data_IF_442473277742
#
_entry.id   IF_442473277742
#
_cell.length_a   1.000
_cell.length_b   1.000
_cell.length_c   1.000
_cell.angle_alpha   90.00
_cell.angle_beta   90.00
_cell.angle_gamma   90.00
#
_symmetry.space_group_name_H-M   'P 1'
#
loop_
_entity.id
_entity.type
_entity.pdbx_description
1 polymer ?
#
# COMPACT_ATOMS: atom_id res chain seq x y z
N UNK A 1 -10.62 3.63 -2.93
CA UNK A 1 -10.10 3.49 -4.06
C UNK A 1 -8.45 4.00 -3.86
N UNK A 2 -8.21 4.79 -2.44
CA UNK A 2 -6.92 4.66 -1.69
C UNK A 2 -6.20 3.75 -1.25
N UNK A 3 -7.49 2.87 -1.08
CA UNK A 3 -6.71 1.58 -0.26
C UNK A 3 -6.17 0.29 -1.54
N UNK A 4 -6.81 0.61 -2.38
CA UNK A 4 -6.26 -0.56 -3.89
C UNK A 4 -5.27 0.06 -4.88
N UNK A 5 -4.92 1.49 -4.76
CA UNK A 5 -3.74 1.80 -5.50
C UNK A 5 -3.10 2.74 -4.74
N UNK A 6 -1.61 2.62 -5.29
CA UNK A 6 -0.61 3.67 -4.55
C UNK A 6 -0.78 4.58 -5.32
N UNK A 7 -0.28 5.94 -4.86
CA UNK A 7 -0.42 6.90 -5.79
C UNK A 7 -1.07 7.68 -6.73
N UNK A 8 -2.49 7.13 -6.45
CA UNK A 8 -3.47 7.76 -7.68
C UNK A 8 -3.61 9.24 -7.71
N UNK A 9 -3.66 9.60 -8.38
CA UNK A 9 -4.05 11.39 -8.59
C UNK A 9 -5.29 11.45 -8.20
N UNK A 10 -6.29 11.07 -8.50
CA UNK A 10 -7.34 10.83 -8.05
C UNK A 10 -8.10 11.51 -6.42
N UNK A 11 -6.80 10.30 -5.83
CA UNK A 11 -6.96 10.39 -4.84
C UNK A 11 -6.52 11.68 -4.03
N UNK A 12 -5.71 12.25 -4.68
CA UNK A 12 -4.84 14.01 -4.63
C UNK A 12 -5.59 15.11 -4.63
N UNK A 13 -6.52 14.51 -5.53
CA UNK A 13 -7.08 15.82 -5.70
C UNK A 13 -7.90 17.12 -4.98
N UNK A 14 -7.82 16.65 -4.30
CA UNK A 14 -8.30 18.11 -3.04
C UNK A 14 -7.07 18.46 -2.40
N UNK A 15 -6.35 17.97 -2.81
CA UNK A 15 -5.05 18.48 -2.00
C UNK A 15 -3.77 18.86 -3.07
N UNK A 16 -2.98 20.20 -2.94
CA UNK A 16 -2.23 20.58 -3.51
C UNK A 16 -1.09 19.42 -3.35
N UNK A 17 -0.52 18.75 -4.31
CA UNK A 17 0.71 18.53 -4.56
C UNK A 17 1.90 19.10 -5.18
N UNK A 18 3.21 19.09 -4.36
CA UNK A 18 4.34 19.81 -4.84
C UNK A 18 5.19 18.82 -5.89
N UNK A 19 5.21 17.68 -4.99
CA UNK A 19 5.97 16.85 -5.88
C UNK A 19 6.01 15.64 -5.69
N UNK A 20 6.14 13.84 -6.61
CA UNK A 20 5.67 12.87 -6.23
C UNK A 20 7.20 11.88 -6.84
N UNK A 21 7.48 11.23 -6.10
CA UNK A 21 8.61 10.19 -6.73
C UNK A 21 7.66 8.73 -6.26
N UNK A 22 8.34 7.73 -7.11
CA UNK A 22 7.96 6.37 -7.37
C UNK A 22 8.93 5.37 -7.79
N UNK A 23 9.18 4.51 -7.24
CA UNK A 23 9.89 3.29 -7.50
C UNK A 23 9.27 2.07 -7.36
N UNK A 24 9.45 1.27 -8.24
CA UNK A 24 8.61 -0.17 -8.38
C UNK A 24 10.00 -1.42 -8.35
N UNK A 25 9.99 -2.40 -7.26
CA UNK A 25 10.98 -3.37 -7.49
C UNK A 25 10.02 -4.47 -8.01
N UNK A 26 10.67 -5.29 -9.05
CA UNK A 26 10.26 -6.62 -9.07
C UNK A 26 11.09 -7.64 -9.34
N UNK A 27 10.86 -9.35 -8.71
CA UNK A 27 11.46 -10.34 -8.94
C UNK A 27 12.20 -10.73 -10.52
N UNK A 28 13.42 -10.96 -10.50
CA UNK A 28 13.67 -11.83 -11.75
C UNK A 28 13.42 -12.95 -12.73
N UNK A 29 12.17 -12.80 -11.92
CA UNK A 29 11.05 -14.55 -12.74
C UNK A 29 11.49 -15.72 -11.57
N UNK A 30 12.34 -15.06 -10.75
CA UNK A 30 12.79 -16.46 -9.64
C UNK A 30 11.58 -16.67 -9.07
N UNK A 31 11.36 -18.21 -8.84
CA UNK A 31 10.26 -18.49 -7.71
C UNK A 31 10.43 -18.10 -6.25
N UNK A 32 10.35 -16.52 -5.52
CA UNK A 32 9.83 -16.30 -4.58
C UNK A 32 8.65 -15.59 -4.03
N UNK A 33 9.08 -15.58 -2.82
CA UNK A 33 7.26 -15.07 -2.10
C UNK A 33 6.85 -13.53 -2.47
N UNK A 34 8.17 -12.96 -2.50
CA UNK A 34 7.66 -12.00 -2.73
C UNK A 34 7.63 -11.26 -4.52
N UNK A 35 6.34 -10.89 -5.20
CA UNK A 35 6.52 -11.04 -6.19
C UNK A 35 7.19 -9.20 -6.85
N UNK A 36 6.19 -8.36 -6.18
CA UNK A 36 6.87 -6.94 -6.18
C UNK A 36 6.63 -6.08 -5.17
N UNK A 37 7.36 -5.22 -4.69
CA UNK A 37 7.08 -3.82 -4.31
C UNK A 37 6.81 -2.59 -5.06
N UNK A 38 5.83 -1.94 -4.63
CA UNK A 38 5.33 -0.49 -5.12
C UNK A 38 5.53 0.17 -4.32
N UNK A 39 6.73 1.57 -4.29
CA UNK A 39 6.81 2.53 -3.17
C UNK A 39 6.59 3.64 -3.68
N UNK A 40 6.46 4.91 -3.09
CA UNK A 40 6.30 6.35 -3.32
C UNK A 40 6.17 7.21 -2.22
N UNK A 41 6.36 8.41 -2.43
CA UNK A 41 6.13 9.66 -1.59
C UNK A 41 5.37 10.40 -2.00
N UNK A 42 5.06 11.53 -2.08
CA UNK A 42 3.78 13.02 -2.04
C UNK A 42 4.35 14.00 -1.38
N UNK A 43 5.05 15.21 -1.56
CA UNK A 43 5.26 16.18 -0.84
C UNK A 43 4.14 16.92 -0.78
N UNK A 44 3.38 17.41 0.29
CA UNK A 44 2.50 18.62 0.17
C UNK A 44 3.31 19.98 0.55
N UNK A 45 2.64 20.85 0.27
CA UNK A 45 2.71 22.41 1.17
C UNK A 45 3.22 22.24 2.41
N UNK A 46 2.52 21.82 3.04
CA UNK A 46 3.00 21.99 4.92
C UNK A 46 2.98 20.43 5.40
N UNK A 47 3.55 20.16 6.57
CA UNK A 47 2.76 19.13 7.94
C UNK A 47 2.06 18.61 8.07
N UNK A 48 0.85 20.59 8.43
CA UNK A 48 -0.31 19.96 8.59
C UNK A 48 -1.42 19.67 7.41
N UNK A 49 -0.61 19.75 6.27
CA UNK A 49 -1.83 19.27 4.88
C UNK A 49 -1.36 17.82 5.07
N UNK A 50 -0.18 17.21 5.29
CA UNK A 50 0.48 15.79 5.41
C UNK A 50 -0.54 15.18 6.39
N UNK A 51 -0.16 15.25 7.64
CA UNK A 51 -1.47 14.80 8.53
C UNK A 51 -3.12 15.39 8.40
N UNK A 52 -3.29 16.45 7.83
CA UNK A 52 -4.71 16.41 7.77
C UNK A 52 -5.01 15.45 5.98
N UNK A 53 -4.15 14.96 5.38
CA UNK A 53 -4.26 14.35 4.32
C UNK A 53 -4.60 12.50 4.78
N UNK A 54 -3.24 12.10 5.57
CA UNK A 54 -2.81 11.33 6.12
C UNK A 54 -4.68 10.58 7.64
N UNK A 55 -4.84 12.04 8.02
CA UNK A 55 -6.41 11.65 8.71
C UNK A 55 -7.40 10.90 7.90
N UNK A 56 -7.58 11.78 6.95
CA UNK A 56 -8.88 11.43 5.75
C UNK A 56 -8.70 9.57 5.44
N UNK A 57 -7.06 9.65 5.35
CA UNK A 57 -7.27 7.78 4.54
C UNK A 57 -7.02 7.17 5.79
N UNK A 58 -6.99 7.38 6.61
CA UNK A 58 -6.86 6.69 7.72
C UNK A 58 -8.69 6.05 8.36
N UNK A 59 -9.26 7.35 8.01
CA UNK A 59 -10.83 7.35 8.57
C UNK A 59 -11.49 6.83 6.78
N UNK A 60 -11.00 6.53 6.08
CA UNK A 60 -11.82 6.26 4.71
C UNK A 60 -10.79 4.61 4.77
N UNK A 61 -10.09 3.89 4.94
CA UNK A 61 -9.23 2.93 5.44
C UNK A 61 -9.99 2.07 6.18
N UNK A 62 -10.28 2.22 7.63
CA UNK A 62 -11.25 1.97 8.45
C UNK A 62 -12.99 1.55 8.02
N UNK A 63 -13.05 2.72 7.51
CA UNK A 63 -14.42 2.45 6.81
C UNK A 63 -14.59 1.43 5.68
N UNK A 64 -13.25 0.88 4.82
CA UNK A 64 -13.68 -0.04 3.99
C UNK A 64 -12.98 -1.42 5.08
N UNK A 65 -12.52 -1.71 6.13
CA UNK A 65 -12.24 -2.80 6.79
C UNK A 65 -13.69 -3.87 6.50
N UNK A 66 -13.06 -4.74 6.45
CA UNK A 66 -14.29 -6.10 6.05
C UNK A 66 -14.84 -6.05 4.53
N UNK A 67 -14.32 -5.29 3.93
CA UNK A 67 -15.55 -4.42 2.85
C UNK A 67 -14.35 -5.20 1.43
N UNK A 68 -15.81 -5.87 0.61
CA UNK A 68 -14.74 -5.92 -1.07
C UNK A 68 -15.29 -5.12 -1.88
N UNK A 69 -14.35 -4.84 -2.40
CA UNK A 69 -14.55 -3.38 -3.84
C UNK A 69 -14.59 -4.38 -5.20
N UNK A 70 -15.54 -3.83 -5.83
CA UNK A 70 -16.08 -4.40 -7.24
C UNK A 70 -14.66 -3.08 -8.04
N UNK A 71 -13.92 -3.80 -9.09
CA UNK A 71 -13.13 -2.59 -9.91
C UNK A 71 -13.14 -3.21 -10.86
N UNK A 72 -14.35 -3.14 -11.92
CA UNK A 72 -14.44 -3.47 -13.30
C UNK A 72 -13.48 -3.38 -14.66
N UNK A 73 -12.28 -2.38 -14.13
CA UNK A 73 -11.76 -2.02 -15.29
C UNK A 73 -10.26 -2.62 -14.98
N UNK A 74 -9.81 -3.52 -13.91
CA UNK A 74 -8.56 -4.13 -13.42
C UNK A 74 -8.98 -5.66 -13.68
N UNK A 75 -7.71 -5.94 -14.00
CA UNK A 75 -7.30 -7.39 -13.83
C UNK A 75 -8.17 -8.27 -12.86
N UNK A 76 -7.88 -7.55 -11.81
CA UNK A 76 -8.35 -7.91 -10.47
C UNK A 76 -9.83 -7.47 -10.18
N UNK A 77 -10.21 -7.69 -11.02
CA UNK A 77 -12.28 -7.28 -10.43
C UNK A 77 -12.47 -7.40 -9.23
N UNK A 78 -12.16 -7.63 -8.19
CA UNK A 78 -12.61 -7.31 -6.74
C UNK A 78 -11.29 -7.36 -5.95
N UNK A 79 -11.19 -6.93 -5.24
CA UNK A 79 -10.34 -6.55 -3.90
C UNK A 79 -11.21 -6.48 -2.32
N UNK A 80 -10.79 -7.09 -1.39
CA UNK A 80 -10.91 -7.37 -0.27
C UNK A 80 -9.94 -7.07 0.53
N UNK A 81 -10.74 -6.01 1.39
CA UNK A 81 -9.90 -5.11 2.23
C UNK A 81 -10.23 -5.84 3.81
N UNK A 82 -8.78 -5.76 4.23
CA UNK A 82 -9.21 -6.87 6.36
C UNK A 82 -8.11 -6.11 6.80
N UNK A 83 -7.84 -6.37 8.02
CA UNK A 83 -6.83 -6.22 8.90
C UNK A 83 -6.44 -4.80 8.59
N UNK A 84 -7.36 -3.76 9.02
CA UNK A 84 -7.43 -2.04 8.60
C UNK A 84 -6.83 -1.76 10.35
N UNK A 85 -5.55 -1.14 10.14
CA UNK A 85 -5.06 -1.18 11.94
C UNK A 85 -4.26 0.28 11.55
N UNK A 86 -4.21 1.46 12.56
CA UNK A 86 -3.80 2.22 12.44
C UNK A 86 -2.36 2.19 13.82
N UNK A 87 -1.15 2.63 13.80
CA UNK A 87 -0.41 2.51 14.41
C UNK A 87 0.83 3.66 14.52
N UNK A 88 1.40 4.59 15.10
CA UNK A 88 3.11 4.46 14.64
C UNK A 88 2.81 5.87 13.29
N UNK A 89 1.76 6.70 13.00
CA UNK A 89 1.78 7.47 12.26
C UNK A 89 1.99 6.55 10.76
N UNK A 90 1.25 5.42 10.63
CA UNK A 90 0.79 4.57 9.73
C UNK A 90 -0.28 4.02 9.79
N UNK A 91 -0.83 3.50 8.67
CA UNK A 91 -2.39 3.29 8.51
C UNK A 91 -1.99 1.58 7.28
N UNK A 92 -2.17 0.59 7.91
CA UNK A 92 -2.42 -0.75 7.13
C UNK A 92 -3.25 -1.30 7.13
N UNK A 93 -2.98 -2.38 5.97
CA UNK A 93 -4.66 -3.23 5.70
C UNK A 93 -3.74 -4.30 4.63
N UNK A 94 -4.25 -5.17 4.78
CA UNK A 94 -4.14 -6.11 3.78
C UNK A 94 -5.44 -6.56 2.72
N UNK A 95 -5.06 -6.22 1.33
CA UNK A 95 -5.52 -6.65 0.24
C UNK A 95 -5.93 -7.87 -0.35
N UNK A 96 -7.05 -8.35 -0.72
CA UNK A 96 -7.19 -10.12 -1.41
C UNK A 96 -8.10 -9.41 -2.67
N UNK A 97 -6.94 -9.53 -3.73
CA UNK A 97 -6.82 -9.14 -5.09
C UNK A 97 -7.74 -10.32 -5.54
N UNK A 98 -8.50 -10.39 -6.53
CA UNK A 98 -9.38 -11.72 -6.69
C UNK A 98 -9.82 -11.22 -8.34
N UNK A 99 -9.70 -11.97 -9.35
CA UNK A 99 -9.97 -12.20 -11.07
C UNK A 99 -11.21 -12.14 -10.93
N UNK A 100 -12.19 -12.33 -10.66
CA UNK A 100 -14.07 -11.86 -10.17
C UNK A 100 -14.33 -13.48 -9.62
N UNK A 101 -15.55 -13.38 -9.55
CA UNK A 101 -16.96 -14.31 -8.13
C UNK A 101 -16.35 -15.75 -8.92
N UNK A 102 -15.86 -15.61 -10.08
CA UNK A 102 -16.06 -17.36 -10.63
C UNK A 102 -14.43 -17.67 -11.21
N UNK A 103 -13.48 -17.31 -10.79
CA UNK A 103 -12.20 -17.21 -11.17
C UNK A 103 -11.59 -18.87 -9.82
N UNK A 104 -10.98 -19.53 -10.58
CA UNK A 104 -10.76 -20.98 -9.98
C UNK A 104 -9.27 -20.30 -9.37
N UNK A 105 -8.63 -19.33 -9.81
CA UNK A 105 -7.58 -19.34 -9.24
C UNK A 105 -7.57 -18.76 -7.90
N UNK A 106 -6.70 -18.77 -7.18
CA UNK A 106 -5.49 -17.95 -6.14
C UNK A 106 -6.11 -16.37 -5.76
N UNK A 107 -6.41 -15.33 -4.84
CA UNK A 107 -6.29 -14.76 -4.55
C UNK A 107 -5.12 -14.26 -4.34
N UNK A 108 -4.33 -13.39 -4.98
CA UNK A 108 -3.11 -12.63 -4.48
C UNK A 108 -2.91 -11.44 -3.44
N UNK A 109 -2.64 -12.07 -2.09
CA UNK A 109 -2.68 -11.19 -1.02
C UNK A 109 -1.03 -9.52 -1.61
N UNK A 110 -1.49 -8.82 -0.71
CA UNK A 110 -1.09 -7.91 -1.14
C UNK A 110 -1.12 -6.91 0.20
N UNK A 111 -0.08 -6.88 0.69
CA UNK A 111 0.04 -5.73 2.18
C UNK A 111 0.32 -4.23 1.44
N UNK A 112 -0.91 -3.49 2.17
CA UNK A 112 -1.08 -2.06 2.15
C UNK A 112 -0.13 -1.15 3.43
N UNK A 113 0.52 0.00 3.16
CA UNK A 113 0.45 1.13 4.40
C UNK A 113 0.59 2.45 3.73
N UNK A 114 0.19 3.13 4.55
CA UNK A 114 0.60 4.78 4.12
C UNK A 114 0.55 5.26 5.52
N UNK A 115 1.92 6.13 5.28
CA UNK A 115 2.74 6.39 6.24
C UNK A 115 2.53 8.27 6.03
N UNK A 116 2.73 8.68 7.21
CA UNK A 116 3.40 10.36 7.57
C UNK A 116 4.51 10.93 8.31
N UNK A 117 5.17 11.70 7.26
CA UNK A 117 6.19 12.61 7.84
C UNK A 117 6.61 13.55 7.80
N UNK A 118 6.80 14.66 8.23
CA UNK A 118 7.07 16.07 8.02
C UNK A 118 5.84 16.79 6.64
N UNK A 119 6.32 17.03 5.32
CA UNK A 119 4.93 17.71 4.64
C UNK A 119 5.29 16.67 3.52
N UNK A 120 5.48 15.04 4.08
CA UNK A 120 5.23 14.34 3.43
C UNK A 120 4.20 12.77 3.42
N UNK A 121 3.58 12.59 2.56
CA UNK A 121 3.22 11.18 2.63
C UNK A 121 3.40 10.41 1.91
N UNK A 122 3.71 9.03 2.78
CA UNK A 122 4.43 7.37 2.13
C UNK A 122 3.10 6.65 2.04
N UNK A 123 3.25 6.39 0.54
CA UNK A 123 2.66 4.45 0.46
C UNK A 123 3.39 3.88 -0.03
N UNK A 124 3.25 2.56 0.43
CA UNK A 124 3.66 1.29 0.15
C UNK A 124 2.94 0.38 -0.27
N UNK A 125 2.98 -0.89 -1.32
CA UNK A 125 2.29 -2.02 -1.27
C UNK A 125 3.36 -2.91 -1.68
N UNK A 126 3.01 -3.91 -1.12
CA UNK A 126 3.96 -5.72 -1.24
C UNK A 126 3.01 -6.50 -1.99
N UNK A 127 3.27 -6.62 -3.30
CA UNK A 127 2.59 -8.00 -3.42
C UNK A 127 3.06 -9.60 -2.77
N UNK A 128 2.18 -10.34 -3.13
CA UNK A 128 3.04 -11.73 -2.60
C UNK A 128 2.66 -12.14 -3.12
N UNK A 129 3.35 -13.85 -4.05
CA UNK A 129 2.71 -14.57 -4.31
C UNK A 129 2.80 -16.21 -3.84
N UNK A 130 2.40 -17.39 -4.03
CA UNK A 130 2.53 -18.31 -3.63
C UNK A 130 3.86 -19.00 -3.47
N UNK A 131 4.41 -19.73 -2.50
CA UNK A 131 5.78 -20.42 -2.20
C UNK A 131 5.71 -21.90 -2.84
N UNK A 132 6.99 -22.10 -4.22
CA UNK A 132 6.30 -23.06 -4.37
C UNK A 132 6.87 -24.31 -4.16
N UNK A 133 8.50 -23.90 -3.39
CA UNK A 133 9.13 -24.79 -2.59
C UNK A 133 9.81 -23.65 -0.88
N UNK A 134 10.10 -24.85 -0.49
CA UNK A 134 10.71 -23.96 0.99
C UNK A 134 12.00 -23.16 0.56
N UNK A 135 12.75 -23.19 -0.16
CA UNK A 135 13.19 -22.42 -0.38
C UNK A 135 13.04 -21.11 -0.99
N UNK A 136 11.86 -20.69 -1.62
CA UNK A 136 10.96 -19.65 -1.94
C UNK A 136 10.56 -18.33 -0.81
N UNK A 137 10.83 -19.00 0.49
CA UNK A 137 10.49 -18.44 1.35
C UNK A 137 11.61 -17.28 1.65
N UNK A 138 10.74 -16.02 1.52
CA UNK A 138 11.30 -15.22 2.24
C UNK A 138 11.26 -14.56 3.68
N UNK A 139 12.02 -13.55 4.44
CA UNK A 139 11.69 -12.74 5.48
C UNK A 139 10.23 -12.34 4.99
N UNK A 140 9.93 -12.14 4.31
CA UNK A 140 8.72 -11.11 4.12
C UNK A 140 6.90 -11.42 4.65
N UNK A 141 6.53 -10.43 5.70
CA UNK A 141 5.36 -10.81 6.11
C UNK A 141 4.62 -9.78 5.54
N UNK A 142 3.14 -10.09 5.72
CA UNK A 142 2.07 -9.77 4.72
C UNK A 142 1.80 -9.06 5.91
N UNK A 143 2.16 -8.91 7.46
CA UNK A 143 1.64 -7.84 8.51
C UNK A 143 2.20 -6.97 8.53
N UNK A 144 3.82 -7.20 8.63
CA UNK A 144 4.65 -6.11 8.80
C UNK A 144 5.39 -5.82 7.60
N UNK A 145 5.46 -6.32 6.47
CA UNK A 145 6.82 -5.87 5.82
C UNK A 145 6.30 -4.34 5.04
N UNK A 146 4.83 -4.42 4.50
CA UNK A 146 5.01 -2.33 3.83
C UNK A 146 4.55 -2.01 4.75
N UNK A 147 4.76 -1.85 6.53
CA UNK A 147 4.67 -0.73 7.32
C UNK A 147 6.30 -1.02 7.96
N UNK A 148 6.81 -1.79 7.81
CA UNK A 148 8.76 -1.57 8.56
C UNK A 148 8.81 -0.60 7.00
N UNK A 149 8.54 -0.98 5.71
CA UNK A 149 9.56 -0.36 4.32
C UNK A 149 8.75 1.16 4.69
N UNK A 150 7.05 1.38 5.29
CA UNK A 150 7.14 2.83 5.62
C UNK A 150 7.84 3.49 6.10
N UNK A 151 8.34 2.60 7.41
CA UNK A 151 8.92 3.66 8.57
C UNK A 151 10.16 3.62 7.92
N UNK A 152 10.72 3.02 7.17
CA UNK A 152 12.26 2.96 6.95
C UNK A 152 12.19 4.40 5.76
N UNK A 153 11.46 4.90 4.93
CA UNK A 153 11.27 5.95 4.21
C UNK A 153 10.76 6.80 5.13
N UNK A 154 10.14 6.90 6.22
CA UNK A 154 10.30 7.74 6.83
C UNK A 154 11.22 8.39 7.40
N UNK A 155 12.03 7.68 8.18
CA UNK A 155 13.02 7.63 9.11
C UNK A 155 14.07 8.98 7.48
N UNK A 156 14.00 8.04 6.45
CA UNK A 156 15.17 8.90 5.28
C UNK A 156 14.24 10.80 5.40
N UNK A 157 12.94 10.99 5.45
CA UNK A 157 12.14 12.06 5.27
C UNK A 157 13.06 13.22 6.51
N UNK A 158 12.71 12.38 7.75
CA UNK A 158 13.28 12.62 8.82
C UNK A 158 14.81 13.61 9.13
N UNK A 159 15.27 13.01 7.90
CA UNK A 159 17.18 12.59 7.98
C UNK A 159 16.92 14.56 7.10
N UNK A 160 16.05 14.46 6.44
CA UNK A 160 16.43 15.34 5.06
C UNK A 160 15.78 17.03 5.84
N UNK A 161 15.26 16.91 6.83
CA UNK A 161 14.38 18.47 7.99
C UNK A 161 15.34 19.24 8.65
#
# INVERSE_FOLDING_TARGET
MGVGYLTQRNVYRSVEVKSVARVSWRHDGSSVKVDDVDEGVVALPSAAAADDLFARFSAQWKECDGTTLTVPASAFGQRSITDVRVADSVVAATVSLRRGTHSILASVPQARAVGVRGNCVVEVAVTFFGITHPSDQGSADISTSAVDIAHAMMDRISELS
#
